data_IF_338043648004
#
_entry.id   IF_338043648004
#
_cell.length_a   1.000
_cell.length_b   1.000
_cell.length_c   1.000
_cell.angle_alpha   90.00
_cell.angle_beta   90.00
_cell.angle_gamma   90.00
#
_symmetry.space_group_name_H-M   'P 1'
#
loop_
_entity.id
_entity.type
_entity.pdbx_description
1 polymer ?
#
# COMPACT_ATOMS: atom_id res chain seq x y z
N UNK A 1 56.19 -35.37 -31.69
CA UNK A 1 54.81 -35.32 -31.51
C UNK A 1 54.17 -35.33 -30.64
N UNK A 2 54.04 -35.00 -29.31
CA UNK A 2 53.97 -35.39 -28.00
C UNK A 2 52.57 -34.43 -27.52
N UNK A 3 51.45 -35.16 -27.50
CA UNK A 3 50.01 -34.83 -27.03
C UNK A 3 50.19 -34.68 -25.35
N UNK A 4 50.05 -33.37 -25.09
CA UNK A 4 49.81 -33.60 -23.69
C UNK A 4 48.46 -33.79 -23.31
N UNK A 5 47.92 -34.95 -22.46
CA UNK A 5 46.28 -34.85 -22.01
C UNK A 5 45.93 -33.63 -21.49
N UNK A 6 45.31 -32.98 -21.64
CA UNK A 6 44.51 -31.99 -20.91
C UNK A 6 43.33 -32.69 -20.13
N UNK A 7 43.49 -32.32 -19.05
CA UNK A 7 43.06 -32.81 -17.61
C UNK A 7 41.69 -32.04 -17.94
N UNK A 8 40.62 -32.59 -17.95
CA UNK A 8 39.21 -32.16 -17.68
C UNK A 8 38.80 -32.43 -16.47
N UNK A 9 39.37 -31.57 -15.37
CA UNK A 9 38.54 -31.87 -14.09
C UNK A 9 37.09 -31.22 -14.25
N UNK A 10 36.20 -32.17 -14.14
CA UNK A 10 34.72 -32.24 -14.32
C UNK A 10 34.58 -31.70 -12.37
N UNK A 11 34.06 -30.39 -12.39
CA UNK A 11 34.09 -29.72 -11.71
C UNK A 11 32.26 -29.65 -10.76
N UNK A 12 32.10 -30.92 -9.98
CA UNK A 12 31.16 -31.05 -9.15
C UNK A 12 31.21 -30.36 -8.27
N UNK A 13 30.03 -29.61 -7.57
CA UNK A 13 29.99 -28.94 -6.83
C UNK A 13 29.90 -29.66 -5.54
N UNK A 14 30.67 -28.93 -4.67
CA UNK A 14 30.54 -29.61 -3.18
C UNK A 14 29.13 -29.36 -2.53
N UNK A 15 28.79 -30.65 -1.84
CA UNK A 15 27.57 -30.89 -0.79
C UNK A 15 27.72 -29.32 0.31
N UNK A 16 29.57 -29.27 0.70
CA UNK A 16 29.58 -28.10 1.58
C UNK A 16 29.40 -26.57 0.90
N UNK A 17 29.64 -26.60 -0.33
CA UNK A 17 29.28 -25.43 -0.94
C UNK A 17 27.55 -25.38 -1.13
N UNK A 18 26.95 -26.00 -1.33
CA UNK A 18 25.51 -25.98 -1.82
C UNK A 18 25.20 -25.29 0.14
N UNK A 19 25.67 -26.45 1.21
CA UNK A 19 25.32 -25.89 2.38
C UNK A 19 25.25 -24.63 2.76
N UNK A 20 26.86 -23.57 2.42
CA UNK A 20 27.37 -22.24 2.73
C UNK A 20 26.96 -21.47 1.95
N UNK A 21 26.30 -21.88 0.52
CA UNK A 21 24.97 -21.11 -0.23
C UNK A 21 24.32 -20.56 0.37
N UNK A 22 23.27 -21.42 1.10
CA UNK A 22 22.23 -21.98 1.80
C UNK A 22 21.92 -21.21 3.00
N UNK A 23 23.23 -21.21 3.72
CA UNK A 23 23.62 -20.63 4.97
C UNK A 23 23.74 -18.96 4.51
N UNK A 24 23.98 -18.64 3.74
CA UNK A 24 24.36 -17.61 3.58
C UNK A 24 23.05 -16.50 2.50
N UNK A 25 22.31 -17.69 1.81
CA UNK A 25 21.13 -17.18 1.47
C UNK A 25 19.94 -16.83 2.52
N UNK A 26 20.10 -17.80 3.25
CA UNK A 26 18.94 -17.25 4.58
C UNK A 26 18.98 -16.48 5.15
N UNK A 27 20.68 -15.81 5.89
CA UNK A 27 20.63 -14.73 6.71
C UNK A 27 19.87 -13.03 5.45
N UNK A 28 20.53 -13.58 4.41
CA UNK A 28 20.40 -12.52 3.21
C UNK A 28 18.51 -12.41 2.90
N UNK A 29 17.75 -13.29 3.16
CA UNK A 29 16.67 -13.51 2.84
C UNK A 29 15.89 -12.82 4.60
N UNK A 30 16.34 -13.35 5.73
CA UNK A 30 15.74 -13.07 6.93
C UNK A 30 16.17 -11.58 6.97
N UNK A 31 16.70 -10.46 6.27
CA UNK A 31 16.77 -9.83 6.31
C UNK A 31 16.00 -8.62 5.65
N UNK A 32 16.20 -9.32 4.57
CA UNK A 32 15.58 -8.63 3.07
C UNK A 32 14.19 -8.66 3.42
N UNK A 33 13.55 -9.84 3.39
CA UNK A 33 11.86 -9.74 3.08
C UNK A 33 10.75 -9.02 3.61
N UNK A 34 11.36 -8.85 5.74
CA UNK A 34 10.52 -8.10 6.22
C UNK A 34 10.95 -6.26 6.09
N UNK A 35 12.05 -6.03 5.54
CA UNK A 35 12.25 -4.51 4.80
C UNK A 35 11.67 -4.70 3.93
N UNK A 36 11.12 -5.31 2.95
CA UNK A 36 10.40 -5.40 1.44
C UNK A 36 8.81 -4.97 2.31
N UNK A 37 8.57 -5.81 2.89
CA UNK A 37 7.29 -6.13 3.02
C UNK A 37 6.52 -4.66 3.91
N UNK A 38 7.63 -4.20 4.97
CA UNK A 38 7.43 -2.50 5.45
C UNK A 38 7.22 -1.66 4.57
N UNK A 39 8.40 -1.43 3.15
CA UNK A 39 8.36 -0.85 2.14
C UNK A 39 6.85 -0.92 1.46
N UNK A 40 6.69 -1.65 1.22
CA UNK A 40 4.93 -2.06 0.95
C UNK A 40 3.96 -1.63 1.33
N UNK A 41 3.89 -1.29 2.31
CA UNK A 41 3.06 -0.85 3.33
C UNK A 41 2.92 0.55 3.13
N UNK A 42 4.04 0.74 3.11
CA UNK A 42 4.21 2.78 3.32
C UNK A 42 3.72 3.27 1.96
N UNK A 43 4.28 2.24 1.01
CA UNK A 43 4.12 2.98 -0.67
C UNK A 43 2.63 2.67 -0.48
N UNK A 44 1.65 1.88 -0.16
CA UNK A 44 0.00 1.63 -0.13
C UNK A 44 -0.55 3.01 0.13
N UNK A 45 -0.02 3.23 1.53
CA UNK A 45 -0.09 4.20 2.39
C UNK A 45 -0.47 5.57 1.54
N UNK A 46 0.79 5.74 0.88
CA UNK A 46 0.66 7.03 0.47
C UNK A 46 0.03 6.70 -1.15
N UNK A 47 -0.52 5.58 -1.61
CA UNK A 47 -1.56 6.03 -2.78
C UNK A 47 -2.84 5.94 -2.21
N UNK A 48 -3.23 5.18 -1.05
CA UNK A 48 -4.35 5.48 -0.64
C UNK A 48 -4.27 6.71 -0.28
N UNK A 49 -3.61 7.53 0.38
CA UNK A 49 -3.51 9.36 0.41
C UNK A 49 -3.96 9.80 -0.96
N UNK A 50 -3.00 9.79 -2.06
CA UNK A 50 -3.42 10.27 -3.18
C UNK A 50 -5.19 10.17 -4.11
N UNK A 51 -5.39 8.24 -3.73
CA UNK A 51 -6.56 8.23 -3.91
C UNK A 51 -8.13 9.37 -3.23
N UNK A 52 -7.74 9.47 -1.52
CA UNK A 52 -8.52 10.23 -1.15
C UNK A 52 -8.71 11.47 -1.42
N UNK A 53 -7.56 12.18 -1.57
CA UNK A 53 -7.80 13.30 -2.62
C UNK A 53 -8.08 13.37 -3.94
N UNK A 54 -8.18 12.57 -4.72
CA UNK A 54 -8.52 12.82 -5.85
C UNK A 54 -10.00 12.42 -6.10
N UNK A 55 -10.14 11.50 -4.83
CA UNK A 55 -12.21 11.24 -4.90
C UNK A 55 -12.76 12.88 -4.13
N UNK A 56 -11.54 13.44 -3.11
CA UNK A 56 -12.30 14.39 -2.50
C UNK A 56 -12.70 15.82 -3.62
N UNK A 57 -11.60 15.80 -4.83
CA UNK A 57 -11.24 16.88 -5.67
C UNK A 57 -12.71 16.35 -6.74
N UNK A 58 -12.99 15.02 -7.16
CA UNK A 58 -14.44 14.75 -8.07
C UNK A 58 -15.14 15.46 -7.49
N UNK A 59 -15.34 14.72 -5.61
CA UNK A 59 -16.63 15.43 -4.96
C UNK A 59 -16.99 16.89 -5.07
N UNK A 60 -15.64 17.68 -4.89
CA UNK A 60 -16.10 18.99 -5.34
C UNK A 60 -16.61 19.80 -6.41
N UNK A 61 -15.71 19.03 -7.93
CA UNK A 61 -16.13 18.94 -8.64
C UNK A 61 -17.57 18.77 -8.86
N UNK A 62 -18.28 17.76 -8.75
CA UNK A 62 -19.58 16.97 -9.03
C UNK A 62 -20.47 18.13 -7.98
N UNK A 63 -20.26 18.83 -6.76
CA UNK A 63 -20.70 19.46 -6.06
C UNK A 63 -21.15 21.03 -6.75
N UNK A 64 -19.87 21.59 -7.06
CA UNK A 64 -20.09 22.69 -8.23
C UNK A 64 -20.84 22.62 -9.37
N UNK A 65 -21.04 21.30 -9.85
CA UNK A 65 -21.83 21.06 -11.56
C UNK A 65 -23.38 20.87 -10.90
N UNK A 66 -23.70 20.22 -9.90
CA UNK A 66 -25.03 20.07 -9.52
C UNK A 66 -25.08 20.83 -8.73
N UNK A 67 -24.72 20.86 -7.76
CA UNK A 67 -25.04 22.26 -6.26
C UNK A 67 -25.39 21.25 -5.24
N UNK A 68 -25.41 20.33 -5.36
CA UNK A 68 -25.71 19.29 -4.21
C UNK A 68 -24.59 17.91 -4.14
N UNK A 69 -24.62 17.81 -2.60
CA UNK A 69 -23.29 16.65 -2.34
C UNK A 69 -23.27 15.25 -3.41
N UNK A 70 -22.67 14.54 -3.50
CA UNK A 70 -22.55 13.37 -4.58
C UNK A 70 -22.96 12.16 -3.70
N UNK A 71 -24.27 12.07 -3.65
CA UNK A 71 -24.65 10.66 -2.73
C UNK A 71 -23.50 9.08 -2.43
N UNK A 72 -22.70 9.34 -3.35
CA UNK A 72 -21.94 8.02 -3.40
C UNK A 72 -20.38 8.22 -4.01
N UNK A 73 -19.22 7.14 -4.09
CA UNK A 73 -18.54 7.41 -4.86
C UNK A 73 -18.80 6.79 -6.61
N UNK A 74 -19.85 6.20 -6.47
CA UNK A 74 -20.15 6.08 -8.54
C UNK A 74 -20.47 7.36 -9.00
N UNK A 75 -21.12 8.20 -8.10
CA UNK A 75 -21.58 9.45 -8.77
C UNK A 75 -20.37 9.99 -9.60
N UNK A 76 -19.32 10.12 -8.47
CA UNK A 76 -18.02 10.83 -9.35
C UNK A 76 -17.71 10.77 -10.04
N UNK A 77 -17.86 8.94 -10.74
CA UNK A 77 -16.96 8.74 -11.90
C UNK A 77 -15.61 8.03 -11.75
N UNK A 78 -15.12 8.20 -10.15
CA UNK A 78 -14.03 7.73 -10.33
C UNK A 78 -14.02 6.55 -9.93
N UNK A 79 -12.48 5.70 -10.50
CA UNK A 79 -12.28 3.95 -10.58
C UNK A 79 -12.01 3.81 -8.61
N UNK A 80 -13.09 2.86 -7.95
CA UNK A 80 -12.50 2.74 -6.74
C UNK A 80 -12.10 1.35 -6.25
N UNK A 81 -11.05 0.52 -7.35
CA UNK A 81 -10.69 -1.06 -7.33
C UNK A 81 -9.30 -1.46 -6.58
N UNK A 82 -9.10 -0.55 -5.45
CA UNK A 82 -8.01 -0.84 -4.96
C UNK A 82 -8.27 -1.98 -4.54
N UNK A 83 -7.33 -2.85 -4.38
CA UNK A 83 -7.15 -4.43 -3.43
C UNK A 83 -6.26 -4.05 -1.88
N UNK A 84 -5.70 -2.82 -1.41
CA UNK A 84 -5.62 -2.76 0.01
C UNK A 84 -6.46 -1.98 0.67
N UNK A 85 -7.15 -1.25 -0.28
CA UNK A 85 -7.96 0.11 0.43
C UNK A 85 -9.45 0.17 0.30
N UNK A 86 -10.70 -0.11 0.42
CA UNK A 86 -12.18 -0.05 0.36
C UNK A 86 -12.18 1.56 0.84
N UNK A 87 -12.83 2.56 0.02
CA UNK A 87 -13.31 3.54 0.07
C UNK A 87 -14.74 3.83 0.14
N UNK A 88 -15.20 4.60 1.34
CA UNK A 88 -16.48 5.10 1.25
C UNK A 88 -16.90 6.64 1.57
N UNK A 89 -17.58 6.77 1.01
CA UNK A 89 -18.38 8.56 1.14
C UNK A 89 -19.29 7.75 2.27
N UNK A 90 -19.18 9.22 2.78
CA UNK A 90 -20.17 9.20 4.64
C UNK A 90 -20.57 10.61 3.96
N UNK A 91 -22.08 10.53 4.44
CA UNK A 91 -22.72 12.29 4.31
C UNK A 91 -23.10 13.01 5.45
N UNK A 92 -23.22 14.04 5.69
CA UNK A 92 -23.83 14.13 7.30
C UNK A 92 -24.58 15.67 6.73
N UNK A 93 -25.37 16.68 7.42
CA UNK A 93 -26.52 17.54 6.38
C UNK A 93 -25.59 18.24 6.08
N UNK A 94 -24.26 18.55 6.35
CA UNK A 94 -23.10 19.93 6.14
C UNK A 94 -21.99 19.46 5.15
N UNK A 95 -22.02 18.12 5.70
CA UNK A 95 -20.19 17.67 5.54
C UNK A 95 -20.43 16.91 5.18
N UNK A 96 -19.48 16.05 4.82
CA UNK A 96 -18.83 15.29 3.89
C UNK A 96 -17.86 14.44 4.52
N UNK A 97 -17.38 13.32 4.77
CA UNK A 97 -16.19 12.38 4.94
C UNK A 97 -15.70 10.98 3.73
N UNK A 98 -14.52 11.19 3.83
CA UNK A 98 -14.18 9.83 2.17
C UNK A 98 -13.49 9.12 3.33
N UNK A 99 -13.55 7.75 3.83
CA UNK A 99 -13.20 6.79 4.67
C UNK A 99 -12.17 5.72 3.59
N UNK A 100 -11.17 5.82 3.75
CA UNK A 100 -10.07 4.83 3.10
C UNK A 100 -9.95 3.26 4.53
N UNK A 101 -10.30 2.32 4.64
CA UNK A 101 -10.09 1.46 4.93
C UNK A 101 -9.57 0.27 4.78
N UNK A 102 -8.54 -0.31 5.41
CA UNK A 102 -7.59 -1.61 5.02
C UNK A 102 -8.76 -2.52 4.93
N UNK A 103 -8.38 -3.52 3.58
CA UNK A 103 -9.25 -4.70 3.32
C UNK A 103 -8.77 -5.80 3.82
N UNK A 104 -9.73 -6.67 4.36
CA UNK A 104 -8.97 -7.95 5.08
C UNK A 104 -10.55 -9.28 4.78
N UNK A 105 -9.45 -10.07 3.88
CA UNK A 105 -8.07 -10.19 3.34
C UNK A 105 -7.71 -9.04 2.09
N UNK A 106 -6.36 -8.72 2.58
CA UNK A 106 -5.94 -7.76 1.82
C UNK A 106 -4.52 -7.95 2.03
N UNK A 107 -3.46 -7.26 1.33
CA UNK A 107 -2.24 -6.87 1.29
C UNK A 107 -1.79 -5.87 2.29
N UNK A 108 -2.48 -5.19 3.24
CA UNK A 108 -2.54 -3.98 3.79
C UNK A 108 -2.85 -4.61 4.96
N UNK A 109 -3.42 -5.75 5.46
CA UNK A 109 -4.49 -6.26 6.43
C UNK A 109 -3.38 -6.45 7.64
N UNK A 110 -2.56 -6.55 7.65
CA UNK A 110 -1.09 -6.93 8.84
C UNK A 110 -0.43 -5.16 9.53
N UNK A 111 -1.07 -3.98 8.51
CA UNK A 111 -0.91 -2.44 9.20
C UNK A 111 -1.53 -2.40 10.50
N UNK A 112 -0.88 -2.53 11.57
CA UNK A 112 -1.43 -2.05 12.79
C UNK A 112 -1.47 -0.77 13.05
N UNK A 113 -0.73 -0.13 12.50
CA UNK A 113 -0.72 1.79 12.42
C UNK A 113 -1.53 2.23 12.13
N UNK A 114 -2.11 1.96 10.48
CA UNK A 114 -2.76 2.52 9.62
C UNK A 114 -3.80 1.84 9.00
N UNK A 115 -4.60 1.53 9.31
CA UNK A 115 -5.69 0.55 8.87
C UNK A 115 -6.93 1.14 8.64
N UNK A 116 -7.24 2.94 9.13
CA UNK A 116 -7.96 3.97 8.55
C UNK A 116 -7.35 4.85 8.45
N UNK A 117 -7.62 5.33 7.25
CA UNK A 117 -7.53 6.48 6.97
C UNK A 117 -8.63 7.33 6.46
N UNK A 118 -8.61 8.95 6.64
CA UNK A 118 -10.25 9.80 6.63
C UNK A 118 -9.64 11.43 5.58
N UNK A 119 -10.38 11.63 4.70
CA UNK A 119 -10.45 12.95 4.48
C UNK A 119 -11.83 13.70 5.02
N UNK A 120 -12.05 14.43 5.75
CA UNK A 120 -12.84 15.19 6.66
C UNK A 120 -13.79 16.46 5.95
N UNK A 121 -14.57 16.93 5.59
CA UNK A 121 -14.81 18.26 5.33
C UNK A 121 -15.47 19.06 6.42
N UNK A 122 -15.22 19.67 7.76
CA UNK A 122 -15.36 20.17 8.58
C UNK A 122 -15.41 21.72 8.64
N UNK A 123 -16.73 22.55 8.27
CA UNK A 123 -16.73 24.03 8.01
C UNK A 123 -16.12 24.18 7.00
N UNK A 124 -16.07 23.90 5.92
CA UNK A 124 -14.95 23.75 4.76
C UNK A 124 -13.43 24.16 5.25
N UNK A 125 -12.95 23.33 6.16
CA UNK A 125 -11.89 22.96 6.44
C UNK A 125 -11.69 21.36 6.16
N UNK A 126 -10.49 20.96 5.27
CA UNK A 126 -10.19 19.84 5.09
C UNK A 126 -9.16 19.54 6.03
N UNK A 127 -9.10 18.31 6.23
CA UNK A 127 -8.01 17.46 6.75
C UNK A 127 -8.42 16.25 6.59
N UNK A 128 -6.83 15.67 7.10
CA UNK A 128 -6.40 14.41 6.86
C UNK A 128 -6.31 13.78 8.19
N UNK A 129 -6.86 12.64 8.21
CA UNK A 129 -7.19 12.05 9.71
C UNK A 129 -6.93 10.56 9.29
N UNK A 130 -6.29 9.90 10.79
CA UNK A 130 -6.15 8.40 10.61
C UNK A 130 -6.82 7.79 11.93
N UNK A 131 -6.87 6.40 11.64
CA UNK A 131 -7.48 6.02 13.43
C UNK A 131 -6.08 4.62 13.07
N UNK A 132 -5.74 4.54 14.23
CA UNK A 132 -4.25 3.69 14.72
C UNK A 132 -3.76 3.89 15.33
N UNK A 133 -2.28 3.93 15.59
CA UNK A 133 -1.35 3.92 16.20
C UNK A 133 -0.88 5.56 16.54
N UNK A 134 0.30 5.78 16.72
CA UNK A 134 0.83 7.38 17.07
C UNK A 134 0.49 8.03 15.31
N UNK A 135 0.04 9.32 15.28
CA UNK A 135 0.20 10.12 14.47
C UNK A 135 0.99 10.04 13.69
N UNK A 136 2.65 10.10 13.87
CA UNK A 136 3.46 10.40 13.12
C UNK A 136 3.91 9.08 12.16
N UNK A 137 2.90 7.91 12.28
CA UNK A 137 3.70 6.41 11.80
C UNK A 137 2.86 6.27 10.84
N UNK A 138 1.58 7.31 10.37
CA UNK A 138 0.81 7.32 9.12
C UNK A 138 1.30 8.19 8.27
N UNK A 139 2.40 9.09 7.94
CA UNK A 139 2.48 9.96 7.07
C UNK A 139 3.56 9.44 5.79
#
# INVERSE_FOLDING_TARGET
>A
MNKQPALSLSRGFSLLELLLVLALVSVLVGLGVPQWQGQQIQLRRQLAWLNLQHIALAHAEYQHQVGEMAPDIASLGVSNNDVAYEYLLRLDESAFAIVATVRTPGPQQNDQACWQLVWHSNDGNYALDHVGGNNTDCL
#
